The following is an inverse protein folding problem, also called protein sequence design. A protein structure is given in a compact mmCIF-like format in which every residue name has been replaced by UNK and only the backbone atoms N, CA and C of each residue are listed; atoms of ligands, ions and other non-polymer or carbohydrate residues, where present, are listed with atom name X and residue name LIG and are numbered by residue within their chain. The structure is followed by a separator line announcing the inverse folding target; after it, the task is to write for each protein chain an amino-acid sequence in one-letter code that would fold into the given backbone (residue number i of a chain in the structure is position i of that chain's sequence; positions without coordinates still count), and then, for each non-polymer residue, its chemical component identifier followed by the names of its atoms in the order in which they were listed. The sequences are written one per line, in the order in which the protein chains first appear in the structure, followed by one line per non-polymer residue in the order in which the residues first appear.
data_IF_235431762319
#
_entry.id   IF_235431762319
#
_cell.length_a   1.000
_cell.length_b   1.000
_cell.length_c   1.000
_cell.angle_alpha   90.00
_cell.angle_beta   90.00
_cell.angle_gamma   90.00
#
_symmetry.space_group_name_H-M   'P 1'
#
loop_
_entity.id
_entity.type
_entity.pdbx_description
1 polymer ?
#
# COMPACT_ATOMS: atom_id res chain seq x y z
N UNK A 1 5.18 38.54 28.40
CA UNK A 1 4.05 37.02 28.44
C UNK A 1 4.44 35.86 27.52
N UNK A 2 5.10 34.67 28.56
CA UNK A 2 4.77 33.89 27.87
C UNK A 2 3.97 33.12 27.45
N UNK A 3 3.63 32.36 26.66
CA UNK A 3 2.27 31.79 26.02
C UNK A 3 2.65 30.45 26.34
N UNK A 4 1.60 30.23 27.82
CA UNK A 4 1.48 28.91 28.40
C UNK A 4 0.94 28.23 27.96
N UNK A 5 2.00 27.49 27.11
CA UNK A 5 2.07 26.50 25.59
C UNK A 5 1.37 24.78 26.34
N UNK A 6 -0.07 24.61 26.14
CA UNK A 6 -0.75 23.38 26.64
C UNK A 6 -0.86 22.61 25.18
N UNK A 7 0.48 21.86 25.60
CA UNK A 7 0.48 20.84 24.38
C UNK A 7 -0.98 19.47 25.05
N UNK A 8 -1.78 19.13 23.87
CA UNK A 8 -2.70 18.34 24.68
C UNK A 8 -2.13 16.97 24.44
N UNK A 9 -1.79 16.41 25.19
CA UNK A 9 -1.70 15.46 25.97
C UNK A 9 -3.16 14.46 26.28
N UNK A 10 -3.51 13.65 25.19
CA UNK A 10 -5.03 12.98 25.73
C UNK A 10 -4.42 11.73 25.48
N UNK A 11 -3.97 11.28 26.83
CA UNK A 11 -3.72 9.41 27.24
C UNK A 11 -2.51 9.01 25.97
N UNK A 12 -1.56 9.70 26.34
CA UNK A 12 -0.21 9.23 25.34
C UNK A 12 -0.39 10.02 23.73
N UNK A 13 -0.99 10.43 23.52
CA UNK A 13 -1.14 11.11 22.19
C UNK A 13 -1.28 12.50 22.03
N UNK A 14 0.31 12.98 21.64
CA UNK A 14 0.04 14.58 21.03
C UNK A 14 -0.26 14.74 19.66
N UNK A 15 -1.48 15.68 20.22
CA UNK A 15 -1.56 16.15 18.53
C UNK A 15 -1.04 17.66 18.77
N UNK A 16 -0.56 18.15 17.02
CA UNK A 16 0.03 19.10 16.94
C UNK A 16 -0.97 20.54 17.18
N UNK A 17 -0.53 21.42 17.75
CA UNK A 17 -1.47 22.23 17.83
C UNK A 17 -1.46 24.05 16.84
N UNK A 18 -0.87 23.73 16.12
CA UNK A 18 -0.61 24.28 14.45
C UNK A 18 -1.24 23.62 13.40
N UNK A 19 -1.67 23.77 12.53
CA UNK A 19 -2.24 23.44 11.17
C UNK A 19 -0.74 23.64 10.36
N UNK A 20 -0.24 22.65 9.90
CA UNK A 20 0.92 22.44 9.24
C UNK A 20 0.63 23.07 7.88
N UNK A 21 1.29 24.28 7.47
CA UNK A 21 1.05 25.66 6.18
C UNK A 21 1.02 24.81 4.85
N UNK A 22 0.01 24.96 4.85
CA UNK A 22 -0.10 24.06 2.61
C UNK A 22 0.35 25.34 2.08
N UNK A 23 1.24 24.70 0.91
CA UNK A 23 1.75 24.66 -0.12
C UNK A 23 0.37 25.24 -0.89
N UNK A 24 0.89 26.57 -2.04
CA UNK A 24 -0.44 26.68 -3.08
C UNK A 24 -0.89 25.32 -4.30
N UNK A 25 -0.55 24.48 -4.59
CA UNK A 25 -0.99 23.49 -5.05
C UNK A 25 -1.72 22.41 -3.66
N UNK A 26 -1.19 22.04 -2.80
CA UNK A 26 -1.93 21.55 -1.86
C UNK A 26 -3.32 22.02 -1.47
N UNK A 27 -3.17 23.44 -1.40
CA UNK A 27 -4.35 24.33 -1.34
C UNK A 27 -5.60 24.02 -2.48
N UNK A 28 -5.03 24.32 -3.42
CA UNK A 28 -5.86 23.73 -4.99
C UNK A 28 -6.56 22.63 -4.69
N UNK A 29 -5.44 21.62 -4.64
CA UNK A 29 -6.12 20.45 -4.67
C UNK A 29 -7.10 20.53 -3.46
N UNK A 30 -6.80 20.09 -1.97
CA UNK A 30 -8.13 20.83 -0.91
C UNK A 30 -9.30 21.59 -1.48
N UNK A 31 -9.29 22.37 -1.68
CA UNK A 31 -10.14 23.18 -2.13
C UNK A 31 -11.14 22.53 -3.26
N UNK A 32 -10.56 21.82 -4.04
CA UNK A 32 -11.66 21.00 -4.84
C UNK A 32 -12.36 19.50 -4.33
N UNK A 33 -11.08 19.29 -3.16
CA UNK A 33 -11.73 18.32 -2.55
C UNK A 33 -13.36 18.62 -1.43
N UNK A 34 -14.53 18.11 -1.67
CA UNK A 34 -15.71 18.13 -1.24
C UNK A 34 -15.92 17.97 0.20
N UNK A 35 -16.62 17.97 1.08
CA UNK A 35 -17.45 17.32 2.73
C UNK A 35 -17.95 16.29 2.38
N UNK A 36 -17.53 14.99 2.96
CA UNK A 36 -18.56 14.19 3.00
C UNK A 36 -18.31 12.96 1.32
N UNK A 37 -18.42 12.11 1.65
CA UNK A 37 -17.91 10.61 0.96
C UNK A 37 -18.98 10.48 0.11
N UNK A 38 -20.25 10.91 0.08
CA UNK A 38 -21.03 10.72 -0.98
C UNK A 38 -20.91 11.88 -1.84
N UNK A 39 -20.15 12.76 -1.91
CA UNK A 39 -20.11 14.05 -2.59
C UNK A 39 -18.55 14.32 -3.09
N UNK A 40 -18.10 12.88 -3.05
CA UNK A 40 -16.57 12.45 -3.19
C UNK A 40 -16.25 12.56 -5.16
N UNK A 41 -15.12 13.64 -5.70
CA UNK A 41 -15.18 14.16 -6.53
C UNK A 41 -14.15 13.06 -7.51
N UNK A 42 -13.97 12.99 -8.51
CA UNK A 42 -13.24 11.86 -9.27
C UNK A 42 -11.76 12.24 -9.54
N UNK A 43 -10.91 11.74 -9.43
CA UNK A 43 -9.27 12.14 -9.42
C UNK A 43 -9.37 12.52 -10.64
N UNK A 44 -9.52 12.14 -11.74
CA UNK A 44 -10.06 13.11 -13.55
C UNK A 44 -10.50 13.85 -13.35
N UNK A 45 -11.51 14.27 -12.75
CA UNK A 45 -12.23 15.56 -12.54
C UNK A 45 -11.07 16.46 -12.25
N UNK A 46 -10.22 16.25 -10.70
CA UNK A 46 -9.47 17.32 -10.16
C UNK A 46 -8.17 17.37 -11.36
N UNK A 47 -7.46 16.51 -12.13
CA UNK A 47 -6.43 16.33 -12.56
C UNK A 47 -6.55 17.47 -13.75
N UNK A 48 -7.41 17.02 -14.07
CA UNK A 48 -7.96 17.82 -15.82
C UNK A 48 -8.24 19.56 -15.67
N UNK A 49 -8.62 19.65 -14.26
CA UNK A 49 -8.88 21.61 -13.97
C UNK A 49 -7.62 21.64 -13.54
N UNK A 50 -7.13 21.11 -12.69
CA UNK A 50 -6.02 21.75 -12.39
C UNK A 50 -4.23 21.41 -13.19
N UNK A 51 -4.58 21.05 -14.56
CA UNK A 51 -3.39 20.66 -15.36
C UNK A 51 -2.20 19.85 -14.57
N UNK A 52 -2.72 18.56 -13.99
CA UNK A 52 -1.88 18.19 -13.14
C UNK A 52 -2.18 16.16 -13.66
N UNK A 53 -0.82 15.23 -13.50
CA UNK A 53 -1.18 14.08 -13.53
C UNK A 53 -1.96 13.41 -12.28
N UNK A 54 -2.27 12.31 -12.41
CA UNK A 54 -2.77 11.49 -11.42
C UNK A 54 -1.76 11.02 -10.63
N UNK A 55 -0.22 10.74 -10.70
CA UNK A 55 0.84 10.70 -10.02
C UNK A 55 0.55 11.93 -8.83
N UNK A 56 0.50 13.31 -9.58
CA UNK A 56 0.86 14.48 -8.95
C UNK A 56 -0.28 14.48 -8.03
N UNK A 57 -1.30 14.32 -8.86
CA UNK A 57 -2.86 14.16 -7.43
C UNK A 57 -2.42 13.29 -6.41
N UNK A 58 -2.00 12.31 -6.54
CA UNK A 58 -1.87 10.99 -5.68
C UNK A 58 -0.94 11.44 -4.44
N UNK A 59 0.17 12.59 -4.80
CA UNK A 59 1.44 13.12 -4.26
C UNK A 59 0.58 14.17 -3.41
N UNK A 60 -0.06 15.16 -3.79
CA UNK A 60 -0.68 15.93 -2.82
C UNK A 60 -1.70 15.11 -1.93
N UNK A 61 -2.49 14.73 -2.03
CA UNK A 61 -3.75 13.72 -1.51
C UNK A 61 -2.63 13.08 -0.06
N UNK A 62 -1.39 12.55 -0.49
CA UNK A 62 -0.94 11.71 0.30
C UNK A 62 -0.16 13.29 1.65
N UNK A 63 0.07 14.31 0.47
CA UNK A 63 0.99 15.43 1.46
C UNK A 63 0.00 15.60 2.49
N UNK A 64 -1.46 16.03 1.95
CA UNK A 64 -2.44 16.30 2.76
C UNK A 64 -2.67 15.78 3.87
N UNK A 65 -2.88 14.25 3.65
CA UNK A 65 -2.85 13.67 4.89
C UNK A 65 -1.30 13.45 5.97
N UNK A 66 -0.44 13.48 5.37
CA UNK A 66 1.06 13.65 6.38
C UNK A 66 1.20 14.97 6.90
N UNK A 67 -0.14 15.92 6.38
CA UNK A 67 0.07 16.93 7.04
C UNK A 67 -1.50 17.34 8.11
N UNK A 68 -1.88 16.24 8.72
CA UNK A 68 -3.51 15.85 9.45
C UNK A 68 -4.17 16.37 9.05
N UNK A 69 -4.37 16.74 6.97
CA UNK A 69 -5.71 17.30 6.62
C UNK A 69 -6.59 15.44 6.92
N UNK A 70 -8.07 15.53 6.88
CA UNK A 70 -8.68 15.34 7.09
C UNK A 70 -9.46 14.58 5.63
N UNK A 71 -8.66 14.08 4.78
CA UNK A 71 -8.57 13.67 3.12
C UNK A 71 -9.01 12.07 3.13
N UNK A 72 -10.03 11.71 2.84
CA UNK A 72 -10.35 10.41 2.49
C UNK A 72 -10.08 10.16 0.93
N UNK A 73 -10.16 9.11 0.90
CA UNK A 73 -10.45 8.70 -0.85
C UNK A 73 -11.29 6.94 -0.52
N UNK A 74 -11.79 6.82 -2.04
CA UNK A 74 -12.69 5.61 -2.54
C UNK A 74 -12.00 4.94 -2.85
N UNK A 75 -12.41 3.54 -3.15
CA UNK A 75 -12.20 2.27 -4.05
C UNK A 75 -11.64 2.87 -5.53
N UNK A 76 -12.80 3.86 -6.14
CA UNK A 76 -12.94 4.03 -7.39
C UNK A 76 -12.08 5.84 -7.55
N UNK A 77 -11.22 5.72 -7.20
CA UNK A 77 -10.18 6.85 -7.48
C UNK A 77 -11.21 8.48 -6.97
N UNK A 78 -12.39 8.25 -6.18
CA UNK A 78 -12.86 9.45 -5.63
C UNK A 78 -12.01 9.97 -4.14
N UNK A 79 -11.90 11.23 -4.72
CA UNK A 79 -11.56 12.01 -3.11
C UNK A 79 -12.81 12.65 -2.51
N UNK A 80 -12.83 13.22 -1.14
CA UNK A 80 -13.57 13.38 -0.16
C UNK A 80 -12.73 13.81 1.23
N UNK A 81 -13.58 14.86 1.57
CA UNK A 81 -12.95 14.68 3.23
C UNK A 81 -13.68 14.68 4.03
N UNK A 82 -13.37 14.05 5.45
CA UNK A 82 -14.21 13.17 5.89
C UNK A 82 -15.36 13.70 6.78
N UNK A 83 -16.51 14.03 6.72
CA UNK A 83 -18.24 14.65 7.20
C UNK A 83 -18.03 14.34 9.01
N UNK A 84 -17.74 12.87 9.13
CA UNK A 84 -18.14 12.82 10.37
C UNK A 84 -17.31 11.86 10.31
N UNK A 85 -16.87 11.00 12.16
CA UNK A 85 -16.06 10.18 12.77
C UNK A 85 -16.26 8.68 11.80
N UNK A 86 -17.68 8.65 11.44
CA UNK A 86 -17.79 7.31 10.86
C UNK A 86 -17.49 6.89 10.00
N UNK A 87 -16.86 7.90 8.65
CA UNK A 87 -16.46 7.92 7.50
C UNK A 87 -15.04 7.66 7.76
N UNK A 88 -14.53 8.74 8.78
CA UNK A 88 -13.27 8.29 9.43
C UNK A 88 -12.40 6.74 9.63
N UNK A 89 -13.54 6.70 10.61
CA UNK A 89 -13.04 5.06 10.72
C UNK A 89 -13.41 4.35 9.92
N UNK A 90 -14.32 4.37 9.00
CA UNK A 90 -14.39 3.35 7.74
C UNK A 90 -13.33 3.71 6.87
N UNK A 91 -12.81 4.63 6.51
CA UNK A 91 -11.04 5.11 6.01
C UNK A 91 -10.15 4.28 6.33
N UNK A 92 -10.23 4.37 7.90
CA UNK A 92 -9.06 4.14 8.17
C UNK A 92 -8.83 2.61 8.85
N UNK A 93 -10.39 1.64 8.50
CA UNK A 93 -10.16 0.26 8.56
C UNK A 93 -10.04 -0.24 7.25
N UNK A 94 -9.98 0.57 6.33
CA UNK A 94 -9.97 0.31 4.87
C UNK A 94 -8.45 -0.03 4.41
N UNK A 95 -7.98 1.18 5.16
CA UNK A 95 -5.85 1.70 5.16
C UNK A 95 -5.49 0.23 5.84
N UNK A 96 -6.01 0.41 6.94
CA UNK A 96 -5.68 -0.91 7.64
C UNK A 96 -5.40 -2.12 7.50
N UNK A 97 -6.55 -2.75 6.79
CA UNK A 97 -6.70 -3.80 5.90
C UNK A 97 -5.76 -3.85 4.73
N UNK A 98 -5.54 -3.20 4.18
CA UNK A 98 -4.54 -2.83 2.63
C UNK A 98 -3.14 -2.87 3.25
N UNK A 99 -2.63 -2.54 4.65
CA UNK A 99 -1.31 -2.78 5.27
C UNK A 99 -1.05 -3.96 5.46
N UNK A 100 -2.08 -4.45 6.22
CA UNK A 100 -1.70 -5.92 7.12
C UNK A 100 -1.35 -6.76 5.65
N UNK A 101 -2.42 -6.78 4.29
CA UNK A 101 -2.39 -7.35 3.05
C UNK A 101 -0.93 -7.08 2.60
N UNK A 102 -0.32 -5.92 2.75
CA UNK A 102 0.71 -5.57 2.13
C UNK A 102 1.99 -6.51 2.56
N UNK A 103 1.90 -6.24 4.22
CA UNK A 103 2.87 -6.67 5.29
C UNK A 103 3.10 -8.38 4.75
N UNK A 104 1.22 -8.99 4.47
CA UNK A 104 1.49 -10.94 4.83
C UNK A 104 2.22 -11.18 2.90
N UNK A 105 2.28 -9.88 2.33
CA UNK A 105 2.84 -10.61 0.71
C UNK A 105 4.15 -10.29 0.86
N UNK A 106 4.61 -9.40 1.32
CA UNK A 106 6.09 -8.60 1.84
C UNK A 106 7.04 -9.81 2.90
N UNK A 107 6.04 -10.62 3.71
CA UNK A 107 6.62 -11.86 4.94
C UNK A 107 6.61 -12.83 4.08
N UNK A 108 5.06 -13.34 2.71
CA UNK A 108 5.46 -14.57 1.85
C UNK A 108 6.41 -14.65 0.89
N UNK A 109 6.75 -13.40 0.29
CA UNK A 109 7.43 -13.12 -0.61
C UNK A 109 9.43 -13.61 -0.27
N UNK A 110 9.58 -13.51 0.98
CA UNK A 110 10.78 -13.54 1.81
C UNK A 110 10.79 -15.05 1.50
N UNK A 111 10.01 -16.26 1.26
CA UNK A 111 10.29 -17.33 1.19
C UNK A 111 9.79 -17.93 -0.26
N UNK A 112 9.84 -17.33 -1.15
CA UNK A 112 9.80 -17.84 -2.77
C UNK A 112 10.70 -19.08 -2.73
N UNK A 113 10.87 -19.61 -3.93
CA UNK A 113 12.45 -20.13 -4.36
C UNK A 113 13.29 -18.80 -5.22
N UNK A 114 12.72 -17.76 -5.95
CA UNK A 114 13.37 -16.75 -5.94
C UNK A 114 14.59 -16.03 -4.56
N UNK A 115 13.74 -15.91 -3.68
CA UNK A 115 14.17 -15.10 -2.27
C UNK A 115 15.01 -16.39 -1.83
N UNK A 116 14.83 -17.61 -1.99
CA UNK A 116 15.60 -19.03 -1.29
C UNK A 116 16.80 -18.75 -2.36
N UNK A 117 17.35 -18.32 -3.72
CA UNK A 117 18.21 -19.03 -4.49
C UNK A 117 19.08 -17.71 -3.83
N UNK A 118 18.81 -16.35 -3.76
CA UNK A 118 19.32 -15.34 -3.76
C UNK A 118 20.56 -15.29 -1.85
N UNK A 119 19.32 -15.99 -1.30
CA UNK A 119 20.08 -16.58 0.23
C UNK A 119 21.00 -17.34 0.12
N UNK A 120 20.88 -18.56 -0.75
CA UNK A 120 22.01 -19.65 -1.23
C UNK A 120 23.24 -18.92 -1.78
N UNK A 121 22.98 -18.65 -2.90
CA UNK A 121 24.06 -17.74 -3.35
C UNK A 121 24.52 -16.27 -2.91
N UNK A 122 24.60 -15.73 -2.13
CA UNK A 122 24.75 -15.20 -0.70
C UNK A 122 25.61 -15.44 -0.10
N UNK A 123 25.13 -16.47 0.55
CA UNK A 123 25.59 -17.44 1.55
C UNK A 123 26.81 -18.76 0.91
N UNK A 124 26.41 -19.07 0.30
CA UNK A 124 27.80 -19.53 -1.18
C UNK A 124 28.60 -18.84 -0.89
N UNK A 125 28.69 -17.49 -1.66
CA UNK A 125 29.87 -16.09 -1.50
C UNK A 125 30.41 -15.94 0.29
N UNK A 126 29.11 -15.99 0.69
CA UNK A 126 30.18 -15.76 2.33
C UNK A 126 30.51 -17.29 2.80
N UNK A 127 30.48 -18.18 2.70
CA UNK A 127 31.48 -19.55 2.61
C UNK A 127 32.86 -19.29 2.15
N UNK A 128 32.96 -19.35 0.91
CA UNK A 128 33.74 -19.32 -0.05
C UNK A 128 35.33 -18.37 0.67
N UNK A 129 34.54 -16.84 1.67
CA UNK A 129 34.86 -15.87 2.01
C UNK A 129 35.54 -16.41 3.85
N UNK A 130 34.75 -17.51 4.45
CA UNK A 130 34.78 -17.28 5.50
C UNK A 130 34.16 -18.79 6.19
N UNK A 131 34.31 -19.93 5.41
CA UNK A 131 34.53 -21.31 6.37
C UNK A 131 33.56 -21.78 7.05
N UNK A 132 32.01 -21.34 7.28
CA UNK A 132 31.21 -21.37 8.20
C UNK A 132 30.10 -22.16 7.66
N UNK A 133 29.67 -23.20 8.27
CA UNK A 133 28.39 -24.03 7.14
C UNK A 133 27.14 -23.38 8.19
N UNK A 134 25.69 -23.24 7.78
CA UNK A 134 24.63 -23.25 8.69
C UNK A 134 23.62 -23.86 8.03
N UNK A 135 22.92 -25.23 9.22
CA UNK A 135 22.34 -25.88 8.44
C UNK A 135 20.64 -25.29 8.58
N UNK A 136 20.16 -24.47 8.34
CA UNK A 136 19.25 -23.28 9.18
C UNK A 136 17.76 -23.36 8.02
N UNK A 137 18.23 -23.92 6.43
CA UNK A 137 16.86 -23.78 5.74
C UNK A 137 15.42 -24.33 5.75
N UNK A 138 15.11 -24.46 6.81
CA UNK A 138 13.63 -24.91 6.95
C UNK A 138 12.80 -24.64 5.76
N UNK A 139 12.56 -25.26 4.88
CA UNK A 139 11.55 -25.35 4.20
C UNK A 139 9.89 -25.23 4.73
N UNK A 140 8.99 -24.49 4.60
CA UNK A 140 7.54 -24.54 4.37
C UNK A 140 7.03 -25.57 3.90
N UNK A 141 6.66 -26.45 4.33
CA UNK A 141 6.36 -28.05 3.39
C UNK A 141 5.27 -27.87 2.08
N UNK A 142 5.41 -27.83 0.93
CA UNK A 142 4.77 -27.11 -0.41
C UNK A 142 3.49 -28.28 0.09
N UNK A 143 2.20 -28.06 0.32
CA UNK A 143 1.17 -28.91 0.47
C UNK A 143 0.09 -27.42 0.12
N UNK A 144 0.15 -26.77 -0.41
CA UNK A 144 -1.01 -25.52 -0.90
C UNK A 144 -1.19 -25.91 -2.63
N UNK A 145 -2.01 -27.01 -2.61
CA UNK A 145 -2.75 -27.46 -3.95
C UNK A 145 -3.09 -26.18 -4.36
N UNK A 146 -2.76 -25.77 -5.26
CA UNK A 146 -3.24 -24.41 -6.52
C UNK A 146 -4.46 -25.28 -6.79
N UNK A 147 -5.50 -24.23 -6.58
CA UNK A 147 -6.76 -24.46 -7.34
C UNK A 147 -6.99 -24.57 -8.87
N UNK A 148 -7.50 -24.86 -9.95
CA UNK A 148 -6.87 -25.04 -10.91
C UNK A 148 -7.28 -23.79 -11.87
N UNK A 149 -8.05 -22.90 -11.21
CA UNK A 149 -8.28 -21.71 -11.76
C UNK A 149 -6.75 -20.71 -11.56
N UNK A 150 -6.02 -20.77 -10.33
CA UNK A 150 -4.62 -20.47 -9.99
C UNK A 150 -3.18 -21.24 -10.67
N UNK A 151 -3.51 -22.36 -11.20
CA UNK A 151 -2.51 -23.18 -12.24
C UNK A 151 -2.80 -22.51 -13.67
N UNK A 152 -4.13 -22.31 -14.36
CA UNK A 152 -4.18 -21.51 -15.14
C UNK A 152 -3.91 -20.68 -14.88
N UNK A 153 -3.82 -19.42 -14.42
CA UNK A 153 -3.41 -17.90 -14.23
C UNK A 153 -1.78 -18.27 -13.82
N UNK A 154 -1.18 -19.31 -13.04
CA UNK A 154 0.24 -19.23 -13.07
C UNK A 154 0.70 -19.93 -14.30
N UNK A 155 0.35 -20.58 -15.33
CA UNK A 155 0.38 -21.01 -16.88
C UNK A 155 0.71 -19.29 -17.63
N UNK A 156 -0.22 -18.70 -17.67
CA UNK A 156 -0.31 -17.32 -18.44
C UNK A 156 0.57 -15.93 -18.22
N UNK A 157 1.01 -16.57 -16.74
CA UNK A 157 2.07 -15.37 -16.37
C UNK A 157 3.47 -15.87 -17.05
N UNK A 158 4.17 -14.94 -17.66
CA UNK A 158 5.15 -14.62 -18.49
C UNK A 158 6.53 -14.89 -17.16
N UNK A 159 7.55 -15.40 -17.62
CA UNK A 159 8.59 -15.95 -17.21
C UNK A 159 9.49 -13.69 -18.04
N UNK A 160 10.05 -13.20 -16.82
CA UNK A 160 10.85 -12.01 -16.65
C UNK A 160 9.69 -10.82 -17.30
N UNK A 161 10.30 -9.58 -16.68
CA UNK A 161 9.56 -8.46 -16.70
C UNK A 161 9.58 -7.94 -17.55
N UNK A 162 10.41 -8.20 -18.85
CA UNK A 162 10.12 -7.60 -19.99
C UNK A 162 8.89 -8.02 -21.03
N UNK A 163 9.02 -9.39 -20.70
CA UNK A 163 7.52 -10.37 -21.32
C UNK A 163 5.82 -9.81 -20.59
N UNK A 164 6.10 -8.58 -19.66
CA UNK A 164 4.76 -9.11 -18.92
C UNK A 164 3.82 -8.84 -19.38
N UNK A 165 2.32 -9.24 -18.81
CA UNK A 165 0.80 -9.28 -18.87
C UNK A 165 0.27 -8.02 -18.75
N UNK A 166 -0.48 -8.08 -19.12
CA UNK A 166 -1.31 -6.43 -18.34
C UNK A 166 -2.71 -7.30 -17.26
N UNK A 167 -3.18 -6.73 -16.48
CA UNK A 167 -4.13 -7.44 -15.81
C UNK A 167 -5.10 -7.54 -16.74
N UNK A 168 -5.68 -6.39 -17.67
CA UNK A 168 -6.96 -6.63 -18.31
C UNK A 168 -6.36 -8.11 -19.16
N UNK A 169 -5.33 -8.25 -20.00
CA UNK A 169 -5.53 -9.37 -20.96
C UNK A 169 -5.29 -10.67 -20.04
N UNK A 170 -5.11 -10.63 -18.88
CA UNK A 170 -5.38 -11.95 -17.75
C UNK A 170 -6.77 -11.91 -17.50
N UNK A 171 -7.39 -11.25 -17.30
CA UNK A 171 -8.88 -10.87 -17.40
C UNK A 171 -9.26 -11.67 -18.55
N UNK A 172 -9.15 -10.82 -19.50
CA UNK A 172 -10.05 -11.27 -20.93
C UNK A 172 -9.40 -12.87 -21.20
N UNK A 173 -8.20 -13.44 -20.92
CA UNK A 173 -7.90 -14.87 -21.21
C UNK A 173 -8.22 -15.87 -20.32
N UNK A 174 -8.94 -15.11 -18.93
CA UNK A 174 -9.58 -16.17 -18.04
C UNK A 174 -10.77 -16.06 -17.48
N UNK A 175 -11.50 -15.44 -18.66
CA UNK A 175 -12.69 -14.70 -18.23
C UNK A 175 -13.19 -14.86 -17.34
N UNK A 176 -12.40 -13.81 -16.67
CA UNK A 176 -12.69 -13.06 -15.00
C UNK A 176 -12.37 -12.09 -14.80
N UNK A 177 -13.09 -11.04 -14.07
CA UNK A 177 -12.51 -9.36 -13.75
C UNK A 177 -11.33 -9.29 -13.23
N UNK A 178 -10.93 -8.08 -13.48
CA UNK A 178 -9.79 -7.68 -13.31
C UNK A 178 -8.93 -7.57 -11.73
N UNK A 179 -10.58 -7.58 -10.89
CA UNK A 179 -10.21 -7.76 -9.61
C UNK A 179 -10.23 -8.84 -9.06
N UNK A 180 -10.41 -10.31 -9.54
CA UNK A 180 -10.61 -11.37 -9.57
C UNK A 180 -8.92 -11.84 -9.68
N UNK A 181 -8.66 -10.94 -11.10
CA UNK A 181 -6.62 -11.36 -11.32
C UNK A 181 -6.60 -10.90 -9.93
N UNK A 182 -6.04 -9.68 -9.47
CA UNK A 182 -5.08 -9.05 -8.31
C UNK A 182 -5.53 -9.83 -6.96
N UNK A 183 -6.95 -10.40 -7.03
CA UNK A 183 -7.00 -11.79 -5.89
C UNK A 183 -6.16 -12.64 -6.14
N UNK A 184 -6.52 -13.28 -7.08
CA UNK A 184 -5.61 -14.76 -7.44
C UNK A 184 -3.84 -14.37 -7.42
N UNK A 185 -3.64 -13.21 -8.07
CA UNK A 185 -2.25 -13.00 -8.11
C UNK A 185 -1.60 -12.62 -6.31
N UNK A 186 -2.54 -12.19 -5.58
CA UNK A 186 -2.22 -12.27 -4.62
C UNK A 186 -2.22 -13.24 -3.42
N UNK A 187 -3.17 -14.44 -3.79
CA UNK A 187 -3.02 -15.95 -3.50
C UNK A 187 -1.76 -16.62 -4.06
N UNK A 188 -1.44 -16.40 -5.69
CA UNK A 188 -0.21 -16.94 -5.84
C UNK A 188 1.26 -16.61 -4.46
N UNK A 189 1.33 -14.87 -4.25
CA UNK A 189 2.32 -14.39 -3.45
C UNK A 189 2.52 -14.75 -1.98
N UNK A 190 1.00 -15.61 -1.97
CA UNK A 190 0.76 -16.09 -0.57
C UNK A 190 1.14 -17.26 -0.05
N UNK A 191 1.06 -18.15 -1.42
CA UNK A 191 1.92 -19.50 -1.61
C UNK A 191 2.87 -19.83 -1.98
N UNK A 192 3.66 -17.89 -1.78
CA UNK A 192 4.99 -18.15 -2.29
C UNK A 192 5.74 -18.67 -3.93
N UNK A 193 5.27 -18.19 -5.01
CA UNK A 193 5.45 -18.01 -6.06
C UNK A 193 5.97 -16.80 -6.58
N UNK A 194 6.62 -16.79 -7.65
CA UNK A 194 7.83 -15.71 -7.79
C UNK A 194 7.12 -14.89 -8.84
N UNK A 195 6.16 -14.45 -8.59
CA UNK A 195 5.06 -13.41 -9.11
C UNK A 195 5.54 -11.73 -8.81
N UNK A 196 5.89 -11.26 -9.85
CA UNK A 196 6.25 -10.03 -9.57
C UNK A 196 5.05 -8.94 -10.08
N UNK A 197 5.35 -7.65 -10.06
CA UNK A 197 4.00 -7.10 -10.86
C UNK A 197 5.03 -5.37 -10.90
N UNK A 198 4.75 -4.68 -12.66
CA UNK A 198 5.17 -3.35 -13.03
C UNK A 198 4.59 -2.55 -12.28
N UNK A 199 4.95 -1.33 -12.52
CA UNK A 199 4.44 0.13 -11.88
C UNK A 199 3.10 0.19 -12.76
N UNK A 200 2.84 -0.22 -14.21
CA UNK A 200 1.55 0.17 -15.28
C UNK A 200 0.60 -1.22 -14.85
N UNK A 201 0.92 -2.05 -14.12
CA UNK A 201 -0.30 -3.26 -13.79
C UNK A 201 0.17 -4.74 -14.36
N UNK A 202 1.32 -4.79 -15.02
CA UNK A 202 1.47 -5.55 -16.26
C UNK A 202 1.96 -7.05 -14.79
N UNK A 203 2.09 -8.02 -15.26
CA UNK A 203 2.25 -9.47 -14.00
C UNK A 203 2.92 -10.35 -14.56
N UNK A 204 4.25 -11.08 -14.17
CA UNK A 204 5.28 -11.39 -14.52
C UNK A 204 6.11 -12.66 -13.37
N UNK A 205 6.62 -13.36 -13.86
CA UNK A 205 7.31 -14.14 -13.13
C UNK A 205 8.54 -14.02 -13.08
N UNK A 206 9.52 -13.88 -11.91
CA UNK A 206 10.96 -13.46 -11.48
C UNK A 206 11.42 -14.41 -12.63
N UNK A 207 12.70 -13.52 -13.62
CA UNK A 207 13.73 -14.63 -14.20
C UNK A 207 14.91 -14.41 -13.24
N UNK A 208 15.13 -13.14 -12.83
CA UNK A 208 16.64 -12.79 -12.36
C UNK A 208 16.22 -12.11 -10.80
N UNK A 209 17.40 -12.45 -9.79
CA UNK A 209 17.58 -12.08 -8.46
C UNK A 209 17.42 -10.22 -8.72
N UNK A 210 17.74 -9.97 -9.72
CA UNK A 210 17.54 -8.31 -10.00
C UNK A 210 16.15 -7.88 -9.60
N UNK A 211 15.39 -8.35 -10.77
CA UNK A 211 13.45 -8.40 -10.68
C UNK A 211 12.94 -8.40 -9.66
N UNK A 212 13.65 -9.48 -8.90
CA UNK A 212 13.00 -9.79 -7.31
C UNK A 212 13.25 -8.42 -6.48
N UNK A 213 14.70 -8.06 -6.57
CA UNK A 213 15.05 -7.45 -5.73
C UNK A 213 14.33 -5.74 -6.15
N UNK A 214 14.47 -5.20 -7.20
CA UNK A 214 13.43 -4.20 -7.54
C UNK A 214 11.85 -4.29 -7.13
N UNK A 215 11.31 -5.64 -7.54
CA UNK A 215 10.34 -5.49 -6.85
C UNK A 215 9.94 -5.68 -5.32
N UNK A 216 10.68 -5.92 -4.26
CA UNK A 216 10.80 -5.88 -3.03
C UNK A 216 11.33 -4.35 -2.56
N UNK A 217 11.91 -4.06 -3.59
CA UNK A 217 12.38 -2.67 -2.82
C UNK A 217 11.39 -1.62 -2.82
N UNK A 218 10.67 -1.77 -3.99
CA UNK A 218 9.13 -1.02 -4.63
C UNK A 218 8.34 -1.37 -3.50
N UNK A 219 7.77 -2.58 -3.29
CA UNK A 219 6.96 -3.04 -2.31
C UNK A 219 7.02 -2.53 -1.27
N UNK A 220 8.61 -2.76 -0.54
CA UNK A 220 8.76 -2.00 0.79
C UNK A 220 8.36 -0.12 0.72
N UNK A 221 8.79 0.29 0.03
CA UNK A 221 8.87 1.65 0.28
C UNK A 221 7.42 1.65 0.01
N UNK A 222 6.62 0.96 -0.61
CA UNK A 222 4.92 1.79 -0.90
C UNK A 222 4.29 1.31 0.55
N UNK A 223 5.11 0.31 1.39
CA UNK A 223 4.38 -0.11 2.91
C UNK A 223 5.03 0.67 3.41
N UNK A 224 6.08 1.39 3.80
CA UNK A 224 6.70 2.28 4.26
C UNK A 224 5.95 3.72 4.47
N UNK A 225 5.95 4.01 3.30
CA UNK A 225 5.04 5.33 2.91
C UNK A 225 3.45 5.12 3.37
N UNK A 226 3.05 3.92 3.18
CA UNK A 226 1.14 4.01 3.83
C UNK A 226 0.97 3.87 5.13
N UNK A 227 2.17 3.39 5.47
CA UNK A 227 2.73 3.71 7.44
C UNK A 227 2.84 4.98 7.95
N UNK A 228 3.43 5.50 7.14
CA UNK A 228 3.69 7.26 7.50
C UNK A 228 2.55 7.38 7.34
N UNK A 229 1.36 7.59 6.65
CA UNK A 229 -0.01 8.09 6.16
C UNK A 229 -0.84 7.44 7.15
N UNK A 230 -0.85 5.98 7.67
CA UNK A 230 -1.59 5.72 8.48
C UNK A 230 -1.31 6.64 9.86
N UNK A 231 0.05 6.70 10.50
CA UNK A 231 0.71 7.31 11.39
C UNK A 231 -0.19 8.91 11.39
N UNK A 232 0.26 9.56 10.61
CA UNK A 232 -0.40 10.69 10.32
C UNK A 232 -1.76 10.71 10.65
N UNK A 233 -2.79 10.15 10.00
CA UNK A 233 -3.81 9.78 10.19
C UNK A 233 -4.46 10.06 11.54
N UNK A 234 -3.74 9.53 12.81
CA UNK A 234 -3.96 9.11 14.03
C UNK A 234 -3.95 10.32 14.33
N UNK A 235 -3.89 11.35 13.75
CA UNK A 235 -3.26 12.39 14.63
C UNK A 235 -4.21 13.75 14.28
N UNK A 236 -5.09 13.78 12.48
CA UNK A 236 -6.23 14.18 12.44
C UNK A 236 -7.04 15.44 13.21
N UNK A 237 -7.73 16.44 13.08
CA UNK A 237 -8.58 16.41 14.15
C UNK A 237 -10.07 15.71 13.97
N UNK A 238 -10.47 14.75 13.08
CA UNK A 238 -11.17 13.85 12.84
C UNK A 238 -10.92 12.86 14.17
N UNK A 239 -9.76 12.33 13.98
CA UNK A 239 -9.13 11.34 15.12
C UNK A 239 -9.38 12.16 16.75
N UNK A 240 -8.67 13.42 16.80
CA UNK A 240 -8.72 13.65 17.93
C UNK A 240 -10.22 14.38 18.24
N UNK A 241 -11.15 14.22 17.55
CA UNK A 241 -12.68 14.32 17.90
C UNK A 241 -13.25 13.21 18.76
N UNK A 242 -12.75 11.87 17.91
CA UNK A 242 -13.50 10.58 18.28
C UNK A 242 -13.01 10.12 19.51
N UNK A 243 -11.55 10.87 20.09
CA UNK A 243 -11.18 10.44 21.46
C UNK A 243 -11.34 11.12 21.82
N UNK A 244 -12.10 12.76 21.70
CA UNK A 244 -13.08 13.32 23.20
C UNK A 244 -14.45 12.60 23.16
N UNK A 245 -14.79 12.60 22.31
CA UNK A 245 -16.38 12.05 22.48
C UNK A 245 -16.11 10.65 23.21
N UNK A 246 -15.47 9.66 22.87
CA UNK A 246 -15.46 8.44 23.43
C UNK A 246 -15.20 8.86 25.03
N UNK A 247 -14.68 9.43 25.35
CA UNK A 247 -14.24 9.69 26.70
C UNK A 247 -14.81 10.65 27.42
N UNK A 248 -16.10 11.09 26.67
CA UNK A 248 -17.24 12.06 27.68
C UNK A 248 -18.55 10.74 27.60
N UNK A 249 -18.17 9.82 26.94
CA UNK A 249 -19.61 8.58 27.01
C UNK A 249 -19.34 7.49 28.16
N UNK A 250 -17.63 7.73 28.79
CA UNK A 250 -17.09 6.27 29.61
C UNK A 250 -16.79 7.09 31.20
#
# INVERSE_FOLDING_TARGET
MESIQTELNLYGLTFPEQEIGLTEPEKKVLNLIPLGKENAVSGSYICNLLDISSRHLTDQARRLRLKHYDVGSTTYDGYYRFLNPTEYLKFMNMLSRELTRSEQVIEAMRFTPMAQKITIDTNQMAIVQSGLDFHGLISPNRENKLSELEKRLLSLIPLGKENMLTCAYIANALDICTRHVKKLIRELRLKHYDVGSTTDGGYYQFQTPMEYSEFMNKLSKELARSKQVMEAMRLTPMARQIVIETNRTA
#
